data_IF_214211725560
#
_entry.id   IF_214211725560
#
_cell.length_a   1.000
_cell.length_b   1.000
_cell.length_c   1.000
_cell.angle_alpha   90.00
_cell.angle_beta   90.00
_cell.angle_gamma   90.00
#
_symmetry.space_group_name_H-M   'P 1'
#
loop_
_entity.id
_entity.type
_entity.pdbx_description
1 polymer ?
#
# COMPACT_ATOMS: atom_id res chain seq x y z
N UNK A 1 -14.42 5.46 16.04
CA UNK A 1 -14.61 6.05 14.58
C UNK A 1 -16.13 6.25 14.76
N UNK A 2 -16.12 7.43 14.83
CA UNK A 2 -17.44 8.17 14.91
C UNK A 2 -17.68 9.97 14.59
N UNK A 3 -18.62 9.67 14.19
CA UNK A 3 -18.83 11.54 13.44
C UNK A 3 -19.51 12.38 14.61
N UNK A 4 -18.47 13.41 14.77
CA UNK A 4 -19.41 14.87 15.84
C UNK A 4 -20.01 15.42 14.80
N UNK A 5 -21.60 15.55 15.14
CA UNK A 5 -22.35 16.57 14.18
C UNK A 5 -22.87 17.46 15.66
N UNK A 6 -22.25 18.94 14.91
CA UNK A 6 -22.60 19.95 16.18
C UNK A 6 -23.28 20.97 15.49
N UNK A 7 -24.54 20.82 15.42
CA UNK A 7 -25.30 21.82 14.26
C UNK A 7 -26.67 22.41 14.43
N UNK A 8 -27.38 23.47 14.34
CA UNK A 8 -29.01 23.50 14.74
C UNK A 8 -29.20 23.77 15.80
N UNK A 9 -28.30 23.44 17.23
CA UNK A 9 -28.71 23.01 18.50
C UNK A 9 -28.59 21.32 19.05
N UNK A 10 -28.56 20.70 17.74
CA UNK A 10 -27.99 19.27 17.59
C UNK A 10 -26.81 18.85 18.04
N UNK A 11 -26.40 18.01 19.26
CA UNK A 11 -25.10 17.95 19.42
C UNK A 11 -25.17 16.31 19.35
N UNK A 12 -24.76 15.36 18.63
CA UNK A 12 -24.76 14.01 18.70
C UNK A 12 -23.49 13.25 18.02
N UNK A 13 -23.07 11.91 18.30
CA UNK A 13 -22.20 11.38 18.15
C UNK A 13 -22.50 9.80 17.37
N UNK A 14 -22.19 9.82 16.25
CA UNK A 14 -22.72 8.60 15.41
C UNK A 14 -21.71 7.48 15.52
N UNK A 15 -22.12 6.30 15.06
CA UNK A 15 -21.22 5.74 14.65
C UNK A 15 -20.76 5.37 13.38
N UNK A 16 -19.54 5.52 13.02
CA UNK A 16 -19.25 5.55 11.19
C UNK A 16 -18.32 4.35 11.16
N UNK A 17 -18.17 2.95 11.66
CA UNK A 17 -17.24 2.13 11.46
C UNK A 17 -17.75 1.22 10.17
N UNK A 18 -16.85 1.92 9.43
CA UNK A 18 -16.53 1.23 7.65
C UNK A 18 -15.28 1.49 7.64
N UNK A 19 -14.83 -0.22 6.96
CA UNK A 19 -13.58 0.19 5.79
C UNK A 19 -13.75 1.05 4.63
N UNK A 20 -12.28 2.09 4.94
CA UNK A 20 -12.36 3.00 3.44
C UNK A 20 -11.63 2.42 2.17
N UNK A 21 -12.42 1.95 1.21
CA UNK A 21 -11.31 2.17 -0.12
C UNK A 21 -11.17 3.17 -1.32
N UNK A 22 -9.98 3.95 -1.85
CA UNK A 22 -10.26 4.99 -2.32
C UNK A 22 -8.90 4.82 -3.51
N UNK A 23 -9.19 5.11 -4.98
CA UNK A 23 -8.51 5.24 -5.71
C UNK A 23 -8.49 6.67 -6.45
N UNK A 24 -7.20 7.09 -6.45
CA UNK A 24 -7.22 8.66 -6.49
C UNK A 24 -5.36 8.25 -7.96
N UNK A 25 -5.83 9.52 -9.01
CA UNK A 25 -5.03 9.89 -9.49
C UNK A 25 -4.06 10.68 -9.38
N UNK A 26 -2.84 10.18 -9.89
CA UNK A 26 -1.62 11.54 -9.29
C UNK A 26 -2.19 12.64 -10.36
N UNK A 27 -1.78 13.97 -9.63
CA UNK A 27 -1.88 15.06 -10.29
C UNK A 27 -1.50 15.68 -11.51
N UNK A 28 -0.54 15.57 -12.11
CA UNK A 28 -0.70 15.65 -13.49
C UNK A 28 -0.61 14.05 -14.59
N UNK A 29 -1.56 13.26 -13.73
CA UNK A 29 -2.58 12.02 -14.63
C UNK A 29 -1.41 10.93 -14.88
N UNK A 30 -0.02 11.35 -14.57
CA UNK A 30 0.80 9.82 -14.61
C UNK A 30 1.56 10.33 -13.71
N UNK A 31 1.98 9.01 -12.91
CA UNK A 31 3.06 8.95 -12.07
C UNK A 31 4.70 9.43 -12.37
N UNK A 32 5.22 9.88 -11.93
CA UNK A 32 6.45 10.79 -12.51
C UNK A 32 7.48 10.40 -11.21
N UNK A 33 7.93 9.47 -11.75
CA UNK A 33 9.80 8.63 -11.30
C UNK A 33 10.77 10.20 -10.94
N UNK A 34 10.45 10.97 -11.21
CA UNK A 34 11.49 11.95 -11.14
C UNK A 34 11.41 12.83 -9.92
N UNK A 35 9.92 12.71 -9.42
CA UNK A 35 9.11 13.43 -8.49
C UNK A 35 9.15 12.38 -6.90
N UNK A 36 9.27 13.03 -5.71
CA UNK A 36 9.21 12.15 -4.42
C UNK A 36 7.81 11.11 -4.56
N UNK A 37 7.17 10.32 -3.69
CA UNK A 37 5.96 9.79 -3.97
C UNK A 37 5.22 10.76 -3.37
N UNK A 38 5.52 11.70 -2.36
CA UNK A 38 4.72 12.71 -1.61
C UNK A 38 4.15 13.75 -2.81
N UNK A 39 5.16 13.97 -3.81
CA UNK A 39 4.57 15.04 -4.47
C UNK A 39 4.04 14.37 -5.63
N UNK A 40 3.82 13.21 -6.10
CA UNK A 40 2.95 12.66 -6.49
C UNK A 40 1.64 11.79 -5.95
N UNK A 41 1.63 12.19 -5.16
CA UNK A 41 0.27 11.82 -4.07
C UNK A 41 -0.09 13.05 -3.71
N UNK A 42 -1.41 13.71 -3.95
CA UNK A 42 -2.06 15.13 -3.58
C UNK A 42 -2.89 14.61 -2.15
N UNK A 43 -1.98 14.48 -1.45
CA UNK A 43 -2.55 13.83 0.13
C UNK A 43 -1.60 14.31 1.25
N UNK A 44 -1.87 14.91 1.99
CA UNK A 44 -1.12 15.13 3.63
C UNK A 44 -0.69 14.13 3.73
N UNK A 45 0.97 14.05 4.21
CA UNK A 45 0.98 13.00 4.99
C UNK A 45 0.31 12.71 6.20
N UNK A 46 -0.41 13.32 7.09
CA UNK A 46 -1.42 12.87 8.14
C UNK A 46 -2.32 12.09 8.28
N UNK A 47 -3.28 12.29 6.39
CA UNK A 47 -4.25 11.43 5.53
C UNK A 47 -3.59 10.27 5.55
N UNK A 48 -2.53 9.74 4.39
CA UNK A 48 -1.66 9.37 4.27
C UNK A 48 -1.41 8.07 5.49
N UNK A 49 -0.81 8.62 6.64
CA UNK A 49 -0.34 7.63 7.96
C UNK A 49 -1.59 6.82 7.88
N UNK A 50 -3.19 7.02 7.81
CA UNK A 50 -4.30 6.44 8.57
C UNK A 50 -5.24 5.42 7.51
N UNK A 51 -4.49 5.79 5.87
CA UNK A 51 -4.57 4.27 5.19
C UNK A 51 -3.42 3.10 5.87
N UNK A 52 -3.86 1.62 5.75
CA UNK A 52 -3.05 0.64 6.49
C UNK A 52 -2.46 0.06 5.33
N UNK A 53 -2.75 0.43 3.75
CA UNK A 53 -2.22 -0.39 2.58
C UNK A 53 -2.44 0.78 1.84
N UNK A 54 -0.84 1.27 0.72
CA UNK A 54 -1.10 1.99 -0.31
C UNK A 54 -0.52 1.61 -1.32
N UNK A 55 -1.10 1.10 -2.20
CA UNK A 55 -0.74 0.83 -3.52
C UNK A 55 -0.27 1.67 -4.85
N UNK A 56 0.49 1.40 -5.18
CA UNK A 56 1.01 2.61 -6.61
C UNK A 56 1.42 1.66 -7.73
N UNK A 57 0.41 1.70 -8.50
CA UNK A 57 0.00 0.91 -9.76
C UNK A 57 0.19 2.29 -10.96
N UNK A 58 1.49 1.86 -11.38
CA UNK A 58 2.73 2.13 -12.32
C UNK A 58 1.75 1.25 -13.66
N UNK A 59 1.83 1.82 -14.64
CA UNK A 59 1.74 1.74 -16.27
C UNK A 59 2.44 1.72 -17.32
N UNK A 60 3.58 0.96 -16.96
CA UNK A 60 4.45 0.36 -17.41
C UNK A 60 4.85 -0.46 -18.51
N UNK A 61 4.96 0.55 -20.09
CA UNK A 61 5.47 -0.18 -21.50
C UNK A 61 5.66 -1.52 -21.54
N UNK A 62 5.67 -2.55 -21.42
CA UNK A 62 6.07 -3.96 -21.63
C UNK A 62 5.68 -4.55 -22.78
N UNK A 63 6.08 -5.25 -23.70
CA UNK A 63 5.57 -5.53 -24.97
C UNK A 63 4.68 -6.68 -24.55
N UNK A 64 5.18 -7.85 -24.39
CA UNK A 64 4.45 -9.32 -23.65
C UNK A 64 4.07 -9.27 -22.62
N UNK A 65 3.10 -8.22 -21.62
CA UNK A 65 2.67 -7.54 -20.51
C UNK A 65 1.22 -7.21 -21.67
N UNK A 66 1.22 -6.19 -22.70
CA UNK A 66 0.24 -5.34 -23.32
C UNK A 66 -0.27 -6.37 -24.64
N UNK A 67 0.56 -7.28 -24.93
CA UNK A 67 -0.11 -8.08 -25.57
C UNK A 67 -0.63 -9.19 -25.54
N UNK A 68 -0.47 -9.66 -23.97
CA UNK A 68 -1.24 -10.54 -23.07
C UNK A 68 -2.67 -10.06 -22.52
N UNK A 69 -2.51 -8.73 -22.39
CA UNK A 69 -3.72 -7.51 -21.58
C UNK A 69 -4.65 -7.65 -22.91
N UNK A 70 -3.86 -7.21 -24.05
CA UNK A 70 -4.66 -6.97 -25.57
C UNK A 70 -5.49 -8.38 -25.54
N UNK A 71 -5.00 -9.15 -25.82
CA UNK A 71 -4.99 -10.31 -26.13
C UNK A 71 -6.47 -11.26 -25.31
N UNK A 72 -6.53 -10.64 -23.67
CA UNK A 72 -7.68 -10.91 -22.73
C UNK A 72 -8.73 -10.11 -23.39
N UNK A 73 -8.82 -8.73 -23.04
CA UNK A 73 -9.61 -7.60 -24.45
C UNK A 73 -9.87 -8.22 -25.71
N UNK A 74 -9.56 -8.55 -26.23
CA UNK A 74 -10.30 -8.74 -27.29
C UNK A 74 -11.00 -9.89 -27.08
N UNK A 75 -10.61 -11.35 -26.66
CA UNK A 75 -11.24 -12.52 -25.99
C UNK A 75 -12.20 -12.09 -25.47
N UNK A 76 -12.50 -10.91 -24.54
CA UNK A 76 -13.75 -10.32 -23.83
C UNK A 76 -14.56 -10.11 -24.92
N UNK A 77 -14.82 -8.83 -25.42
CA UNK A 77 -14.97 -8.38 -26.47
C UNK A 77 -15.70 -9.01 -27.67
N UNK A 78 -14.52 -10.02 -28.02
CA UNK A 78 -15.40 -10.83 -29.39
C UNK A 78 -16.11 -12.13 -28.76
N UNK A 79 -16.16 -12.58 -27.41
CA UNK A 79 -16.74 -13.55 -26.75
C UNK A 79 -18.44 -12.61 -26.38
N UNK A 80 -18.88 -11.43 -27.08
CA UNK A 80 -19.77 -10.64 -27.02
C UNK A 80 -21.32 -10.95 -26.54
N UNK A 81 -20.66 -10.30 -25.13
CA UNK A 81 -22.27 -10.76 -24.30
C UNK A 81 -22.59 -12.20 -23.96
N UNK A 82 -22.05 -13.15 -24.69
CA UNK A 82 -22.35 -14.56 -24.42
C UNK A 82 -21.56 -15.05 -23.01
N UNK A 83 -20.68 -14.59 -21.97
CA UNK A 83 -20.17 -14.37 -20.85
C UNK A 83 -20.92 -13.71 -19.71
N UNK A 84 -22.33 -13.35 -20.54
CA UNK A 84 -23.26 -13.28 -19.37
C UNK A 84 -23.77 -14.09 -18.83
N UNK A 85 -22.58 -13.65 -17.32
CA UNK A 85 -22.72 -15.15 -16.20
C UNK A 85 -22.83 -16.79 -16.46
N UNK A 86 -21.82 -16.98 -17.09
CA UNK A 86 -21.55 -18.23 -16.35
C UNK A 86 -21.99 -19.18 -15.38
N UNK A 87 -23.45 -19.88 -15.14
CA UNK A 87 -24.48 -19.85 -13.76
C UNK A 87 -22.94 -20.68 -13.11
N UNK A 88 -22.47 -20.91 -13.39
CA UNK A 88 -21.07 -21.66 -12.62
C UNK A 88 -20.31 -20.06 -11.31
N UNK A 89 -20.14 -19.17 -12.12
CA UNK A 89 -19.52 -18.30 -11.95
C UNK A 89 -20.21 -17.41 -10.67
N UNK A 90 -21.79 -17.37 -11.38
CA UNK A 90 -22.64 -16.73 -10.15
C UNK A 90 -22.55 -17.72 -8.76
N UNK A 91 -22.67 -18.98 -9.15
CA UNK A 91 -22.82 -19.52 -7.90
C UNK A 91 -21.44 -19.63 -7.02
N UNK A 92 -20.38 -19.45 -7.99
CA UNK A 92 -18.89 -19.23 -7.15
C UNK A 92 -18.92 -17.71 -6.47
N UNK A 93 -19.64 -16.99 -6.56
CA UNK A 93 -19.63 -15.37 -6.58
C UNK A 93 -20.21 -15.59 -4.96
N UNK A 94 -21.73 -16.07 -5.39
CA UNK A 94 -22.68 -16.16 -4.24
C UNK A 94 -22.04 -17.30 -2.84
N UNK A 95 -21.47 -18.29 -3.61
CA UNK A 95 -20.73 -19.08 -2.41
C UNK A 95 -19.48 -18.45 -1.55
N UNK A 96 -18.60 -17.62 -2.53
CA UNK A 96 -17.36 -16.72 -1.55
C UNK A 96 -18.09 -15.58 -0.56
N UNK A 97 -19.10 -14.69 -1.33
CA UNK A 97 -19.97 -13.75 -0.44
C UNK A 97 -20.73 -14.35 0.62
N UNK A 98 -20.91 -15.48 1.22
CA UNK A 98 -21.70 -16.08 2.00
C UNK A 98 -20.34 -16.99 2.52
N UNK A 99 -19.37 -17.13 2.65
CA UNK A 99 -18.03 -17.68 3.03
C UNK A 99 -17.41 -16.12 4.04
N UNK A 100 -17.48 -15.34 3.12
CA UNK A 100 -16.88 -14.38 3.94
C UNK A 100 -17.93 -13.70 5.05
N UNK A 101 -19.17 -13.80 4.85
CA UNK A 101 -19.82 -13.39 5.72
C UNK A 101 -19.64 -14.49 7.31
N UNK A 102 -20.08 -15.93 6.60
CA UNK A 102 -19.36 -17.08 7.66
C UNK A 102 -18.20 -16.45 8.40
N UNK A 103 -17.06 -16.27 8.18
CA UNK A 103 -15.89 -16.15 8.63
C UNK A 103 -16.39 -14.82 9.24
N UNK A 104 -16.71 -13.73 9.03
CA UNK A 104 -17.20 -12.98 10.07
C UNK A 104 -17.60 -13.03 11.02
N UNK A 105 -18.98 -13.77 11.12
CA UNK A 105 -19.52 -13.72 11.92
C UNK A 105 -18.83 -15.05 13.09
N UNK A 106 -18.07 -16.23 12.46
CA UNK A 106 -17.85 -16.78 13.60
C UNK A 106 -16.55 -16.66 13.93
N UNK A 107 -15.67 -16.04 13.30
CA UNK A 107 -14.20 -16.23 13.73
C UNK A 107 -13.54 -15.19 13.69
N UNK A 108 -13.32 -14.92 15.15
CA UNK A 108 -12.48 -13.67 15.91
C UNK A 108 -10.85 -13.93 16.17
N UNK A 109 -10.17 -14.26 15.16
CA UNK A 109 -8.64 -14.84 16.04
C UNK A 109 -8.21 -13.48 16.79
N UNK A 110 -7.40 -14.28 17.18
CA UNK A 110 -6.64 -13.73 18.27
C UNK A 110 -4.61 -13.87 17.91
N UNK A 111 -3.98 -13.09 18.46
CA UNK A 111 -2.11 -13.18 17.83
C UNK A 111 -1.88 -14.17 19.11
N UNK A 112 -0.94 -14.99 18.99
CA UNK A 112 -0.42 -15.67 18.82
C UNK A 112 0.93 -14.81 19.86
N UNK A 113 1.29 -15.52 20.96
CA UNK A 113 2.33 -14.75 21.60
C UNK A 113 3.66 -14.97 20.85
N UNK A 114 3.58 -15.87 20.41
CA UNK A 114 4.85 -16.40 19.22
C UNK A 114 5.08 -15.05 17.81
N UNK A 115 3.80 -14.93 17.67
CA UNK A 115 3.52 -13.86 16.59
C UNK A 115 3.51 -12.16 16.69
N UNK A 116 2.84 -12.20 18.36
CA UNK A 116 3.31 -10.62 18.93
C UNK A 116 4.84 -10.53 19.09
N UNK A 117 5.92 -11.10 19.23
CA UNK A 117 7.59 -11.37 19.64
C UNK A 117 7.55 -10.85 18.57
N UNK A 118 7.20 -11.57 16.75
CA UNK A 118 7.89 -11.12 16.09
C UNK A 118 7.72 -9.95 15.71
N UNK A 119 6.10 -9.38 15.77
CA UNK A 119 5.55 -8.39 15.43
C UNK A 119 6.78 -6.90 16.05
N UNK A 120 7.05 -6.98 17.26
CA UNK A 120 7.52 -6.33 18.33
C UNK A 120 9.15 -6.17 17.27
N UNK A 121 9.56 -7.15 16.71
CA UNK A 121 10.83 -7.24 16.66
C UNK A 121 11.31 -6.46 14.92
N UNK A 122 9.88 -7.11 14.67
CA UNK A 122 10.01 -6.32 12.85
C UNK A 122 10.01 -4.57 13.08
N UNK A 123 8.92 -4.15 13.92
CA UNK A 123 8.26 -3.00 14.25
C UNK A 123 9.28 -1.75 14.10
N UNK A 124 10.13 -2.75 15.51
CA UNK A 124 11.55 -2.03 16.12
C UNK A 124 12.34 -1.90 14.48
N UNK A 125 12.99 -3.00 13.89
CA UNK A 125 13.97 -2.92 12.89
C UNK A 125 13.88 -1.88 11.90
N UNK A 126 12.41 -2.08 11.43
CA UNK A 126 11.91 -0.90 10.26
C UNK A 126 12.06 0.50 11.14
N UNK A 127 11.67 0.55 11.90
CA UNK A 127 11.83 1.71 12.32
C UNK A 127 13.20 2.32 12.33
N UNK A 128 14.01 1.38 13.12
CA UNK A 128 15.32 1.87 12.73
C UNK A 128 16.23 2.13 11.93
N UNK A 129 15.78 1.40 10.87
CA UNK A 129 16.07 1.66 9.21
C UNK A 129 15.75 2.42 8.66
N UNK A 130 14.82 2.81 8.85
CA UNK A 130 14.31 4.42 8.51
C UNK A 130 14.82 5.84 9.11
N UNK A 131 14.92 5.74 10.63
CA UNK A 131 16.29 6.62 10.99
C UNK A 131 16.87 6.62 10.31
N UNK A 132 18.38 5.82 9.61
CA UNK A 132 19.35 5.17 9.34
C UNK A 132 19.19 6.21 8.40
N UNK A 133 18.09 5.51 7.35
CA UNK A 133 18.03 6.22 6.21
C UNK A 133 17.96 7.89 5.53
N UNK A 134 16.80 8.33 7.00
CA UNK A 134 16.55 9.63 7.47
C UNK A 134 18.05 10.45 7.75
N UNK A 135 19.15 9.95 8.20
CA UNK A 135 19.89 10.36 8.48
C UNK A 135 21.03 9.98 7.52
N UNK A 136 21.17 9.35 6.82
CA UNK A 136 22.44 9.63 5.57
C UNK A 136 21.46 10.17 4.45
N UNK A 137 20.58 9.97 3.91
CA UNK A 137 19.69 10.87 2.88
C UNK A 137 19.52 12.29 3.33
N UNK A 138 19.22 12.79 4.75
CA UNK A 138 18.82 13.97 5.34
C UNK A 138 17.71 14.33 5.15
N UNK A 139 16.84 13.22 4.63
CA UNK A 139 15.27 13.24 3.38
C UNK A 139 14.49 12.41 4.98
N UNK A 140 13.09 13.12 5.12
CA UNK A 140 12.27 12.42 5.64
C UNK A 140 11.35 11.26 4.65
N UNK A 141 11.08 10.28 5.21
CA UNK A 141 10.23 9.27 4.40
C UNK A 141 8.87 10.07 4.23
N UNK A 142 8.66 9.50 2.89
CA UNK A 142 7.56 10.48 2.21
C UNK A 142 6.26 9.93 3.12
N UNK A 143 5.86 8.55 3.78
CA UNK A 143 5.48 8.40 4.37
C UNK A 143 5.96 8.07 5.89
N UNK A 144 5.13 8.41 6.99
CA UNK A 144 6.17 8.22 8.37
C UNK A 144 5.48 6.69 9.12
N UNK A 145 6.58 5.94 9.77
CA UNK A 145 5.86 5.01 10.37
C UNK A 145 5.15 5.19 11.72
N UNK A 146 4.08 5.21 11.84
CA UNK A 146 3.72 5.46 13.10
C UNK A 146 2.79 3.97 13.58
N UNK A 147 2.56 3.70 14.85
CA UNK A 147 1.87 3.12 15.86
C UNK A 147 0.40 2.47 15.28
N UNK A 148 -0.09 3.48 13.82
CA UNK A 148 -1.25 3.29 13.36
C UNK A 148 -0.79 2.03 12.18
N UNK A 149 0.10 2.28 11.82
CA UNK A 149 0.98 1.41 10.87
C UNK A 149 0.85 -0.31 11.78
N UNK A 150 1.80 -0.20 12.75
CA UNK A 150 1.70 -1.70 13.44
C UNK A 150 0.31 -1.95 13.83
N UNK A 151 -0.57 -1.35 13.99
CA UNK A 151 -2.29 -1.82 14.37
C UNK A 151 -2.49 -2.32 12.96
N UNK A 152 -1.96 -1.72 11.63
CA UNK A 152 -2.45 -2.27 10.51
C UNK A 152 -2.54 -3.37 10.40
N UNK A 153 -0.91 -3.49 10.81
CA UNK A 153 -0.12 -5.11 10.27
C UNK A 153 -1.13 -5.91 11.29
N UNK A 154 -1.31 -6.11 12.44
CA UNK A 154 -1.82 -6.64 13.70
C UNK A 154 -3.61 -6.95 12.69
N UNK A 155 -4.12 -6.28 12.31
CA UNK A 155 -5.50 -6.19 11.75
C UNK A 155 -4.96 -7.01 10.05
N UNK A 156 -4.59 -7.10 9.55
CA UNK A 156 -4.23 -7.23 8.29
C UNK A 156 -3.59 -9.30 9.21
N UNK A 157 -3.10 -9.51 9.58
CA UNK A 157 -2.65 -11.04 10.72
C UNK A 157 -3.87 -11.28 10.87
N UNK A 158 -4.50 -10.71 11.66
CA UNK A 158 -5.72 -11.08 11.83
C UNK A 158 -6.75 -11.90 11.33
N UNK A 159 -7.08 -10.29 9.95
CA UNK A 159 -8.08 -10.71 8.34
C UNK A 159 -7.53 -12.01 7.81
N UNK A 160 -5.70 -12.31 7.99
CA UNK A 160 -5.44 -13.27 7.23
C UNK A 160 -6.03 -15.04 7.69
N UNK A 161 -5.85 -14.70 8.97
CA UNK A 161 -6.19 -16.03 10.05
C UNK A 161 -7.88 -15.93 9.73
N UNK A 162 -8.72 -15.36 9.47
CA UNK A 162 -9.86 -14.88 9.56
C UNK A 162 -10.56 -15.40 8.27
N UNK A 163 -9.66 -15.60 7.19
CA UNK A 163 -9.85 -15.99 5.62
C UNK A 163 -9.47 -17.16 5.86
N UNK A 164 -8.78 -18.19 6.61
CA UNK A 164 -8.47 -19.62 6.71
C UNK A 164 -9.00 -20.03 8.26
N UNK A 165 -10.20 -19.73 8.81
CA UNK A 165 -10.72 -19.93 9.82
C UNK A 165 -10.30 -20.20 10.81
N UNK A 166 -8.84 -19.93 10.92
CA UNK A 166 -8.51 -20.00 12.23
C UNK A 166 -8.54 -19.06 13.53
N UNK A 167 -8.78 -19.45 14.45
CA UNK A 167 -9.36 -18.53 15.39
C UNK A 167 -7.99 -17.95 16.54
N UNK A 168 -6.58 -18.16 15.36
CA UNK A 168 -5.31 -17.87 16.29
C UNK A 168 -4.10 -17.66 14.88
N UNK A 169 -4.15 -16.30 14.91
CA UNK A 169 -3.26 -15.43 14.29
C UNK A 169 -1.44 -16.07 14.46
N UNK A 170 -1.01 -16.99 13.77
CA UNK A 170 0.32 -17.76 13.85
C UNK A 170 1.29 -17.04 13.19
N UNK A 171 2.71 -16.99 13.28
CA UNK A 171 3.18 -15.98 12.75
C UNK A 171 3.48 -16.13 11.29
N UNK A 172 3.18 -17.17 10.45
CA UNK A 172 2.89 -17.07 9.41
C UNK A 172 2.15 -16.32 8.51
N UNK A 173 0.96 -15.37 9.13
CA UNK A 173 -0.11 -15.00 9.04
C UNK A 173 0.80 -13.61 9.17
N UNK A 174 2.00 -13.34 10.00
CA UNK A 174 2.38 -12.03 10.20
C UNK A 174 3.21 -11.70 9.20
N UNK A 175 4.28 -13.05 8.89
CA UNK A 175 5.32 -12.56 7.83
C UNK A 175 4.46 -12.34 6.43
N UNK A 176 3.43 -12.93 6.32
CA UNK A 176 2.56 -12.92 4.93
C UNK A 176 2.24 -11.17 5.15
N UNK A 177 1.64 -10.83 6.06
CA UNK A 177 1.27 -9.53 6.29
C UNK A 177 1.98 -8.28 6.21
N UNK A 178 3.26 -8.76 6.27
CA UNK A 178 4.85 -7.54 6.63
C UNK A 178 5.26 -7.62 5.11
N UNK A 179 5.19 -8.99 4.09
CA UNK A 179 5.25 -8.99 2.57
C UNK A 179 4.45 -7.93 2.12
N UNK A 180 3.26 -8.11 2.37
CA UNK A 180 1.83 -6.82 1.74
C UNK A 180 2.21 -5.65 1.90
N UNK A 181 2.68 -5.54 3.55
CA UNK A 181 3.00 -4.24 3.57
C UNK A 181 4.29 -3.28 3.10
N UNK A 182 5.05 -4.53 2.41
CA UNK A 182 6.51 -4.16 2.27
C UNK A 182 6.44 -3.69 0.70
N UNK A 183 5.39 -4.78 -0.11
CA UNK A 183 5.13 -4.44 -1.36
C UNK A 183 4.26 -3.26 -1.95
N UNK A 184 3.47 -2.99 -0.30
CA UNK A 184 2.37 -2.27 -0.76
C UNK A 184 2.78 -0.23 -0.18
N UNK A 185 3.18 -0.40 1.19
CA UNK A 185 3.46 1.17 1.51
C UNK A 185 5.41 1.42 1.29
N UNK A 186 5.47 0.18 1.92
CA UNK A 186 7.06 0.24 1.83
C UNK A 186 7.71 0.92 0.38
N UNK A 187 7.28 0.08 -0.36
CA UNK A 187 7.74 0.13 -1.66
C UNK A 187 7.23 1.56 -2.16
N UNK A 188 5.73 1.85 -1.82
CA UNK A 188 5.17 3.57 -2.31
C UNK A 188 6.05 4.51 -1.61
N UNK A 189 6.33 4.32 -0.34
CA UNK A 189 7.24 5.04 0.34
C UNK A 189 8.89 5.38 -0.32
N UNK A 190 9.32 4.65 -0.90
CA UNK A 190 10.72 4.46 -1.77
C UNK A 190 10.29 4.70 -3.33
N UNK A 191 9.04 4.86 -3.88
CA UNK A 191 8.93 4.66 -5.01
C UNK A 191 8.69 6.31 -6.07
N UNK A 192 9.55 7.39 -5.14
CA UNK A 192 9.64 8.61 -5.56
C UNK A 192 11.56 9.45 -5.44
N UNK A 193 12.15 8.53 -5.00
CA UNK A 193 13.42 8.95 -5.23
C UNK A 193 14.35 7.35 -5.25
N UNK A 194 14.53 7.20 -6.89
CA UNK A 194 15.55 6.05 -7.08
C UNK A 194 15.25 4.38 -7.50
N UNK A 195 14.68 4.17 -8.83
CA UNK A 195 15.39 3.01 -9.45
C UNK A 195 16.35 3.54 -10.52
N UNK A 196 16.19 4.96 -11.24
CA UNK A 196 17.06 4.92 -12.35
C UNK A 196 18.25 6.27 -12.20
N UNK A 197 18.28 6.53 -10.85
CA UNK A 197 19.43 7.08 -10.38
C UNK A 197 20.77 5.63 -9.76
N UNK A 198 20.78 4.74 -10.63
CA UNK A 198 21.76 3.77 -10.54
C UNK A 198 22.79 5.10 -11.22
N UNK A 199 23.46 5.83 -10.26
CA UNK A 199 23.91 7.08 -10.76
C UNK A 199 25.32 5.78 -11.42
N UNK A 200 25.53 5.80 -12.69
CA UNK A 200 26.43 5.56 -12.91
C UNK A 200 27.86 6.64 -12.32
N UNK A 201 28.53 5.80 -11.89
CA UNK A 201 30.37 6.83 -11.24
C UNK A 201 30.55 7.78 -12.24
N UNK A 202 30.43 7.85 -13.58
CA UNK A 202 30.34 8.76 -14.57
C UNK A 202 29.54 10.04 -13.91
N UNK A 203 28.53 9.88 -13.72
CA UNK A 203 27.32 11.43 -13.90
C UNK A 203 27.65 12.38 -12.61
N UNK A 204 27.90 11.42 -11.26
CA UNK A 204 28.35 11.57 -10.18
C UNK A 204 29.87 12.51 -10.27
N UNK A 205 30.47 12.48 -11.17
CA UNK A 205 32.06 12.62 -11.44
C UNK A 205 31.68 14.03 -12.54
N UNK A 206 30.86 13.72 -13.27
CA UNK A 206 30.25 14.99 -14.13
C UNK A 206 29.63 15.92 -13.68
N UNK A 207 29.30 16.10 -12.36
CA UNK A 207 28.30 16.91 -11.64
C UNK A 207 29.47 17.45 -10.80
N UNK A 208 30.73 16.86 -10.27
CA UNK A 208 31.54 17.21 -9.70
C UNK A 208 32.18 18.22 -10.40
N UNK A 209 32.68 17.78 -11.74
CA UNK A 209 33.75 18.67 -12.35
C UNK A 209 32.78 19.77 -13.19
N UNK A 210 31.64 19.82 -13.30
CA UNK A 210 31.09 20.62 -14.16
C UNK A 210 30.58 21.89 -12.41
N UNK A 211 30.19 21.21 -11.63
CA UNK A 211 30.23 22.27 -9.94
C UNK A 211 31.97 22.86 -9.97
N UNK A 212 33.03 22.19 -10.09
CA UNK A 212 33.97 22.47 -10.26
C UNK A 212 34.47 23.65 -11.51
N UNK A 213 33.90 23.74 -12.05
CA UNK A 213 34.29 24.24 -13.50
C UNK A 213 33.02 25.61 -13.20
N UNK A 214 32.01 25.85 -12.63
CA UNK A 214 30.96 26.94 -12.41
C UNK A 214 31.24 27.58 -11.25
N UNK A 215 32.06 27.42 -10.24
CA UNK A 215 32.50 28.25 -9.76
C UNK A 215 34.11 28.77 -10.18
N UNK A 216 33.91 30.00 -10.74
CA UNK A 216 34.61 31.18 -10.84
C UNK A 216 34.05 32.12 -11.86
N UNK A 217 33.33 32.55 -12.15
CA UNK A 217 33.21 33.63 -13.31
C UNK A 217 31.90 34.94 -12.66
N UNK A 218 31.87 36.04 -11.84
CA UNK A 218 31.09 37.41 -11.70
C UNK A 218 29.42 37.40 -10.79
#
# INVERSE_FOLDING_TARGET
>A
QTISIAKAGITTVLNSRTSVLAAANPPSGRYDDLKTAQDNIDLQTTILSRFDLIFIVKDIREYDQDKKIASHIIKVHASGAAASKSTNATEGENWLKRYIEYCRVTCHPQLSEKAAEMLQNKYVEIRQRMRQQANETGKAAAVPITVRQLEAIIRLSESLAKMRLTCVATQEHVEEAFRLFNVSTMDAARSGINEHLNLTPEIAQAEAQIKRRMGIGS
#
